data_IF_359256651945
#
_entry.id   IF_359256651945
#
_cell.length_a   1.000
_cell.length_b   1.000
_cell.length_c   1.000
_cell.angle_alpha   90.00
_cell.angle_beta   90.00
_cell.angle_gamma   90.00
#
_symmetry.space_group_name_H-M   'P 1'
#
loop_
_entity.id
_entity.type
_entity.pdbx_description
1 polymer ?
#
# COMPACT_ATOMS: atom_id res chain seq x y z
N UNK A 1 4.66 25.51 5.01
CA UNK A 1 5.78 24.76 5.67
C UNK A 1 5.11 23.48 4.22
N UNK A 2 6.45 22.80 3.99
CA UNK A 2 6.78 22.37 2.98
C UNK A 2 7.01 20.63 3.94
N UNK A 3 5.67 19.88 3.87
CA UNK A 3 5.23 18.56 5.23
C UNK A 3 6.89 17.51 4.33
N UNK A 4 8.36 18.11 4.81
CA UNK A 4 9.40 16.82 5.10
C UNK A 4 8.76 15.47 5.62
N UNK A 5 8.93 14.71 4.39
CA UNK A 5 9.17 12.98 5.01
C UNK A 5 7.92 12.55 4.84
N UNK A 6 6.16 12.73 4.02
CA UNK A 6 5.41 12.04 3.82
C UNK A 6 5.72 10.98 2.44
N UNK A 7 5.74 9.48 2.40
CA UNK A 7 5.93 9.19 1.59
C UNK A 7 4.22 9.54 1.05
N UNK A 8 4.09 10.48 0.08
CA UNK A 8 2.38 10.62 -0.06
C UNK A 8 1.87 9.51 -0.73
N UNK A 9 2.46 8.69 -1.72
CA UNK A 9 1.87 7.46 -2.60
C UNK A 9 2.38 6.55 -1.95
N UNK A 10 2.72 5.97 -0.76
CA UNK A 10 3.18 5.01 -0.48
C UNK A 10 2.87 4.68 0.76
N UNK A 11 2.58 3.76 0.83
CA UNK A 11 1.69 2.60 2.51
C UNK A 11 2.76 2.35 3.25
N UNK A 12 3.03 3.30 3.97
CA UNK A 12 4.20 3.11 5.28
C UNK A 12 5.47 2.37 4.81
N UNK A 13 5.44 3.15 3.48
CA UNK A 13 7.09 2.78 2.44
C UNK A 13 6.80 1.51 1.75
N UNK A 14 5.34 0.94 1.25
CA UNK A 14 5.19 -0.12 0.60
C UNK A 14 4.10 0.64 -0.30
N UNK A 15 4.34 -0.29 -1.37
CA UNK A 15 3.70 -0.18 -2.72
C UNK A 15 3.04 -1.54 -3.09
N UNK A 16 1.83 -1.45 -4.09
CA UNK A 16 0.95 -3.14 -4.59
C UNK A 16 2.89 -3.01 -5.86
N UNK A 17 2.89 -4.84 -5.53
CA UNK A 17 3.97 -5.32 -6.72
C UNK A 17 3.28 -5.71 -7.29
N UNK A 18 3.17 -4.75 -8.77
CA UNK A 18 2.64 -5.08 -9.99
C UNK A 18 2.81 -6.35 -10.77
N UNK A 19 4.03 -7.12 -9.81
CA UNK A 19 4.42 -7.93 -11.14
C UNK A 19 4.71 -9.12 -10.12
N UNK A 20 3.68 -8.91 -9.09
CA UNK A 20 3.51 -10.30 -8.40
C UNK A 20 2.64 -11.03 -8.95
N UNK A 21 2.42 -12.41 -8.97
CA UNK A 21 1.15 -13.37 -9.57
C UNK A 21 -0.03 -13.27 -9.14
N UNK A 22 0.20 -12.87 -7.92
CA UNK A 22 -1.64 -12.57 -6.88
C UNK A 22 -1.70 -11.20 -7.08
N UNK A 23 -1.16 -10.19 -7.72
CA UNK A 23 -1.39 -8.46 -7.91
C UNK A 23 -2.80 -8.74 -8.01
N UNK A 24 -3.33 -8.84 -9.18
CA UNK A 24 -4.88 -8.85 -9.29
C UNK A 24 -5.54 -9.35 -8.30
N UNK A 25 -5.06 -10.67 -7.54
CA UNK A 25 -6.33 -10.96 -6.61
C UNK A 25 -6.05 -9.81 -5.09
N UNK A 26 -4.80 -9.44 -4.61
CA UNK A 26 -4.32 -8.57 -3.60
C UNK A 26 -5.54 -7.01 -3.98
N UNK A 27 -5.24 -6.78 -5.24
CA UNK A 27 -6.08 -5.72 -5.63
C UNK A 27 -7.63 -5.53 -5.13
N UNK A 28 -8.26 -6.52 -5.84
CA UNK A 28 -9.24 -6.60 -6.01
C UNK A 28 -10.06 -7.12 -4.82
N UNK A 29 -9.29 -7.71 -3.81
CA UNK A 29 -9.78 -7.83 -1.88
C UNK A 29 -9.25 -5.99 -1.27
N UNK A 30 -8.67 -5.38 -2.01
CA UNK A 30 -8.69 -3.89 -1.16
C UNK A 30 -9.71 -3.23 -1.87
N UNK A 31 -10.12 -3.62 -3.25
CA UNK A 31 -11.35 -2.93 -3.83
C UNK A 31 -12.31 -3.27 -3.00
N UNK A 32 -12.78 -4.43 -2.19
CA UNK A 32 -13.94 -4.86 -1.74
C UNK A 32 -13.69 -3.98 -0.61
N UNK A 33 -12.70 -4.48 0.18
CA UNK A 33 -12.97 -3.71 1.57
C UNK A 33 -13.30 -2.23 1.66
N UNK A 34 -12.46 -1.41 0.78
CA UNK A 34 -13.11 0.03 0.56
C UNK A 34 -14.40 0.18 -0.12
N UNK A 35 -14.80 -0.17 -1.16
CA UNK A 35 -15.84 -0.33 -1.72
C UNK A 35 -17.12 -0.68 -0.45
N UNK A 36 -16.67 -1.60 0.20
CA UNK A 36 -17.79 -1.77 1.46
C UNK A 36 -17.57 -0.55 2.49
N UNK A 37 -16.89 0.27 2.14
CA UNK A 37 -17.03 1.90 3.08
C UNK A 37 -16.81 1.52 4.55
N UNK A 38 -15.99 0.40 4.56
CA UNK A 38 -15.93 0.09 5.98
C UNK A 38 -14.37 0.44 6.97
N UNK A 39 -13.50 0.23 5.93
CA UNK A 39 -12.10 0.96 5.94
C UNK A 39 -12.06 1.67 4.76
N UNK A 40 -11.01 2.75 5.07
CA UNK A 40 -10.17 3.46 4.82
C UNK A 40 -9.01 2.49 3.21
N UNK A 41 -9.12 3.12 2.42
CA UNK A 41 -8.06 2.83 1.19
C UNK A 41 -6.56 2.17 2.21
N UNK A 42 -6.03 3.07 2.41
CA UNK A 42 -4.70 2.54 3.56
C UNK A 42 -4.94 1.46 4.27
N UNK A 43 -6.26 0.88 5.11
CA UNK A 43 -6.31 0.32 5.75
C UNK A 43 -6.42 -1.39 5.25
N UNK A 44 -7.35 -1.26 4.00
CA UNK A 44 -7.51 -2.26 3.40
C UNK A 44 -6.53 -2.55 2.64
N UNK A 45 -5.45 -1.54 2.11
CA UNK A 45 -4.41 -1.95 1.48
C UNK A 45 -3.52 -2.95 2.62
N UNK A 46 -3.03 -2.27 4.08
CA UNK A 46 -2.62 -2.95 5.01
C UNK A 46 -2.76 -4.33 5.23
N UNK A 47 -4.32 -4.19 5.38
CA UNK A 47 -5.02 -5.44 5.91
C UNK A 47 -4.73 -6.83 4.92
N UNK A 48 -5.06 -6.41 3.37
CA UNK A 48 -5.15 -7.52 2.77
C UNK A 48 -3.41 -7.93 2.11
N UNK A 49 -2.88 -6.11 2.47
CA UNK A 49 -0.98 -7.01 1.87
C UNK A 49 -0.45 -7.77 2.83
N UNK A 50 -0.91 -7.29 4.42
CA UNK A 50 -0.46 -8.40 5.39
C UNK A 50 -1.08 -9.86 5.20
N UNK A 51 -2.23 -9.92 4.71
CA UNK A 51 -2.67 -11.26 4.37
C UNK A 51 -2.21 -11.79 3.28
N UNK A 52 -2.05 -11.64 2.13
CA UNK A 52 -1.66 -12.04 1.12
C UNK A 52 -0.25 -12.06 0.37
N UNK A 53 1.24 -10.77 1.19
CA UNK A 53 1.72 -10.59 0.80
C UNK A 53 1.56 -9.38 -0.82
N UNK A 54 2.31 -9.52 -1.52
CA UNK A 54 2.17 -8.90 -2.92
C UNK A 54 2.68 -7.32 -2.81
N UNK A 55 3.87 -6.90 -1.96
CA UNK A 55 4.01 -5.51 -1.73
C UNK A 55 5.36 -5.45 -1.66
N UNK A 56 5.76 -4.27 -2.94
CA UNK A 56 7.50 -4.45 -2.88
C UNK A 56 7.84 -2.71 -2.27
N UNK A 57 9.03 -3.00 -1.69
CA UNK A 57 9.81 -1.12 -1.08
C UNK A 57 9.30 -0.02 -2.25
N UNK A 58 8.54 0.81 -1.72
CA UNK A 58 8.71 2.21 -2.13
C UNK A 58 9.96 2.61 -2.79
N UNK A 59 10.74 2.71 -4.12
CA UNK A 59 11.33 3.93 -3.96
C UNK A 59 12.14 4.71 -3.74
N UNK A 60 10.62 5.49 -3.47
CA UNK A 60 10.88 7.04 -3.22
C UNK A 60 11.11 7.38 -2.12
N UNK A 61 10.80 6.27 -0.89
CA UNK A 61 11.36 5.91 0.46
C UNK A 61 12.28 5.23 0.80
N UNK A 62 12.79 4.54 -0.09
CA UNK A 62 13.25 2.98 0.70
C UNK A 62 12.94 2.12 1.47
N UNK A 63 11.28 1.91 0.90
CA UNK A 63 10.71 0.90 2.00
C UNK A 63 10.58 1.38 3.64
N UNK A 64 11.02 2.41 4.23
CA UNK A 64 10.96 3.49 5.20
C UNK A 64 10.10 3.93 5.87
N UNK A 65 8.93 4.08 4.84
CA UNK A 65 7.79 4.91 5.18
C UNK A 65 8.20 6.92 5.38
N UNK A 66 9.35 6.99 5.31
CA UNK A 66 9.76 8.37 5.60
C UNK A 66 10.66 8.67 4.21
N UNK A 67 10.07 9.90 3.81
CA UNK A 67 10.96 10.78 3.04
C UNK A 67 12.18 10.72 3.26
N UNK A 68 13.44 10.48 2.59
CA UNK A 68 14.91 11.09 3.01
C UNK A 68 15.33 12.35 2.78
#
# INVERSE_FOLDING_TARGET
MVSKGRCSSCYDGRILDTEASNYKEVDKEIDKLYDGGQFSYYEAFVRITGKLGGTKKCEVCKGTGKAS
#
